data_IF_741490745196
#
_entry.id   IF_741490745196
#
_cell.length_a   1.000
_cell.length_b   1.000
_cell.length_c   1.000
_cell.angle_alpha   90.00
_cell.angle_beta   90.00
_cell.angle_gamma   90.00
#
_symmetry.space_group_name_H-M   'P 1'
#
loop_
_entity.id
_entity.type
_entity.pdbx_description
1 polymer ?
#
# COMPACT_ATOMS: atom_id res chain seq x y z
N UNK A 1 0.15 26.77 1.66
CA UNK A 1 -1.33 26.41 1.95
C UNK A 1 -2.08 25.08 1.26
N UNK A 2 -1.94 25.90 0.22
CA UNK A 2 -2.90 25.15 -1.25
C UNK A 2 -2.41 23.31 -1.54
N UNK A 3 -0.54 23.31 -1.61
CA UNK A 3 0.26 22.12 -1.72
C UNK A 3 -0.52 21.15 -0.78
N UNK A 4 -0.64 21.26 0.43
CA UNK A 4 -0.46 20.51 1.34
C UNK A 4 -2.20 19.87 1.38
N UNK A 5 -3.21 20.93 1.27
CA UNK A 5 -4.40 20.25 0.66
C UNK A 5 -4.91 19.17 -0.63
N UNK A 6 -3.64 19.69 -1.54
CA UNK A 6 -3.38 19.15 -2.82
C UNK A 6 -2.90 17.67 -2.51
N UNK A 7 -1.36 17.58 -1.84
CA UNK A 7 -0.94 16.13 -1.47
C UNK A 7 -2.03 15.32 -0.45
N UNK A 8 -2.27 16.17 -0.14
CA UNK A 8 -3.29 14.99 1.38
C UNK A 8 -4.13 14.45 0.43
N UNK A 9 -5.28 15.56 -0.35
CA UNK A 9 -6.62 15.22 -1.37
C UNK A 9 -5.91 13.59 -2.25
N UNK A 10 -5.07 13.94 -2.98
CA UNK A 10 -4.27 12.52 -3.54
C UNK A 10 -3.97 11.79 -3.25
N UNK A 11 -3.65 11.45 -2.21
CA UNK A 11 -3.11 10.95 -1.08
C UNK A 11 -4.25 9.99 -0.57
N UNK A 12 -5.22 10.55 -0.02
CA UNK A 12 -6.49 10.08 0.37
C UNK A 12 -7.12 8.79 -1.26
N UNK A 13 -6.88 9.86 -2.14
CA UNK A 13 -7.41 9.20 -3.44
C UNK A 13 -6.40 7.91 -3.76
N UNK A 14 -5.32 7.48 -3.83
CA UNK A 14 -4.35 6.72 -3.91
C UNK A 14 -4.78 5.84 -2.63
N UNK A 15 -5.62 6.23 -1.48
CA UNK A 15 -5.48 4.86 -0.03
C UNK A 15 -6.32 4.56 -0.84
N UNK A 16 -7.72 5.26 -1.13
CA UNK A 16 -8.83 4.66 -1.79
C UNK A 16 -8.96 3.67 -2.79
N UNK A 17 -8.18 4.74 -3.55
CA UNK A 17 -8.14 3.41 -5.02
C UNK A 17 -7.55 2.05 -5.02
N UNK A 18 -6.07 2.24 -3.88
CA UNK A 18 -5.90 0.84 -3.62
C UNK A 18 -6.32 0.02 -2.60
N UNK A 19 -7.35 0.53 -1.94
CA UNK A 19 -8.27 -0.30 -0.76
C UNK A 19 -9.70 -0.84 -1.89
N UNK A 20 -9.78 -0.05 -2.72
CA UNK A 20 -10.82 -0.71 -3.74
C UNK A 20 -10.36 -1.85 -4.80
N UNK A 21 -8.91 -1.46 -4.91
CA UNK A 21 -8.31 -2.52 -5.63
C UNK A 21 -7.66 -3.85 -5.42
N UNK A 22 -7.64 -3.31 -3.63
CA UNK A 22 -7.28 -4.77 -2.63
C UNK A 22 -8.94 -5.40 -2.84
N UNK A 23 -9.43 -5.60 -2.47
CA UNK A 23 -11.08 -5.87 -2.18
C UNK A 23 -11.66 -6.71 -3.63
N UNK A 24 -11.43 -5.43 -5.02
CA UNK A 24 -12.19 -5.65 -5.96
C UNK A 24 -11.29 -7.18 -6.90
N UNK A 25 -9.81 -7.14 -6.87
CA UNK A 25 -8.84 -8.07 -7.36
C UNK A 25 -8.62 -9.83 -6.19
N UNK A 26 -9.06 -10.46 -7.59
CA UNK A 26 -8.66 -11.49 -6.88
C UNK A 26 -6.99 -12.44 -6.71
N UNK A 27 -6.38 -11.56 -8.20
CA UNK A 27 -5.18 -12.16 -7.90
C UNK A 27 -3.93 -11.80 -7.36
N UNK A 28 -3.56 -12.08 -6.26
CA UNK A 28 -2.36 -12.23 -5.12
C UNK A 28 -1.42 -11.45 -5.73
N UNK A 29 -0.85 -11.22 -6.73
CA UNK A 29 -0.10 -10.12 -7.38
C UNK A 29 -0.91 -8.43 -7.60
N UNK A 30 -2.17 -8.57 -7.65
CA UNK A 30 -2.99 -7.61 -7.90
C UNK A 30 -2.93 -6.65 -6.42
N UNK A 31 -3.20 -7.57 -5.44
CA UNK A 31 -3.50 -6.80 -4.10
C UNK A 31 -2.02 -7.02 -3.41
N UNK A 32 -1.42 -7.51 -3.92
CA UNK A 32 0.69 -6.77 -3.28
C UNK A 32 0.57 -5.72 -4.08
N UNK A 33 0.49 -5.03 -4.72
CA UNK A 33 0.55 -4.14 -5.64
C UNK A 33 -0.45 -3.05 -5.05
N UNK A 34 -1.66 -3.44 -4.87
CA UNK A 34 -2.91 -2.58 -3.86
C UNK A 34 -2.79 -1.89 -2.70
N UNK A 35 -2.07 -2.93 -2.11
CA UNK A 35 -1.42 -2.68 -0.86
C UNK A 35 -0.21 -1.59 -0.72
N UNK A 36 0.76 -1.91 -1.87
CA UNK A 36 1.49 -0.64 -1.86
C UNK A 36 1.30 0.88 -2.76
N UNK A 37 -0.06 0.93 -3.06
CA UNK A 37 -1.05 1.90 -3.97
C UNK A 37 -1.38 2.47 -2.48
N UNK A 38 -2.19 2.01 -1.71
CA UNK A 38 -2.30 2.16 -0.38
C UNK A 38 -1.40 3.04 0.70
N UNK A 39 -0.22 2.38 0.97
CA UNK A 39 0.78 2.78 1.23
C UNK A 39 1.30 4.16 0.93
N UNK A 40 2.07 3.90 -0.58
CA UNK A 40 2.24 5.08 -0.92
C UNK A 40 0.94 6.71 -0.90
N UNK A 41 -0.20 5.96 -0.68
CA UNK A 41 -1.38 7.27 -0.24
C UNK A 41 -1.04 7.50 1.18
N UNK A 42 -1.05 6.74 1.98
CA UNK A 42 -0.89 7.25 3.85
C UNK A 42 0.60 7.81 3.69
N UNK A 43 1.89 7.62 2.93
CA UNK A 43 2.98 8.61 3.06
C UNK A 43 3.28 9.80 2.60
N UNK A 44 2.35 9.90 1.73
CA UNK A 44 2.22 11.26 0.48
C UNK A 44 1.35 11.79 1.84
N UNK A 45 0.62 11.54 2.55
CA UNK A 45 0.06 12.48 3.69
C UNK A 45 0.38 13.06 4.55
N UNK A 46 1.53 11.61 5.06
CA UNK A 46 2.44 12.44 6.21
C UNK A 46 3.84 13.27 5.94
N UNK A 47 4.21 13.43 4.29
CA UNK A 47 5.58 14.31 3.90
C UNK A 47 4.37 15.16 3.70
N UNK A 48 3.21 15.49 3.39
CA UNK A 48 2.52 16.70 2.96
C UNK A 48 2.18 17.41 4.35
N UNK A 49 1.68 17.00 5.17
CA UNK A 49 1.47 17.26 6.46
C UNK A 49 3.22 17.60 7.68
N UNK A 50 4.02 17.68 7.04
CA UNK A 50 5.10 17.30 7.37
C UNK A 50 6.06 19.05 7.01
N UNK A 51 5.82 19.32 5.82
CA UNK A 51 6.14 20.23 4.57
C UNK A 51 5.43 21.67 5.37
N UNK A 52 5.38 22.01 6.41
CA UNK A 52 5.26 23.31 6.82
C UNK A 52 6.71 24.41 6.70
N UNK A 53 6.05 25.41 7.06
CA UNK A 53 7.53 26.77 7.29
C UNK A 53 8.56 26.25 7.87
N UNK A 54 8.73 25.10 9.05
CA UNK A 54 9.58 24.60 9.16
C UNK A 54 9.05 22.94 9.50
N UNK A 55 10.30 21.94 8.29
CA UNK A 55 9.59 20.80 8.01
C UNK A 55 10.04 20.04 9.45
N UNK A 56 8.68 19.52 9.59
CA UNK A 56 8.83 17.88 10.78
C UNK A 56 9.67 17.15 10.73
N UNK A 57 10.76 16.22 10.95
CA UNK A 57 11.80 15.62 10.39
C UNK A 57 11.03 14.31 11.07
N UNK A 58 9.94 14.69 12.15
CA UNK A 58 9.65 12.85 12.06
C UNK A 58 8.37 12.28 11.53
N UNK A 59 7.72 12.65 10.78
CA UNK A 59 6.78 12.03 9.70
C UNK A 59 7.77 11.53 8.72
N UNK A 60 8.54 12.44 7.90
CA UNK A 60 9.87 11.83 6.79
C UNK A 60 10.29 10.89 7.62
N UNK A 61 10.93 10.63 8.60
CA UNK A 61 11.65 9.60 8.81
C UNK A 61 10.86 8.33 9.82
N UNK A 62 9.01 8.17 9.51
CA UNK A 62 8.25 7.50 9.64
C UNK A 62 8.04 6.73 8.17
N UNK A 63 8.08 7.90 7.35
CA UNK A 63 7.89 7.54 6.08
C UNK A 63 9.21 5.91 4.85
N UNK A 64 10.28 7.24 5.44
CA UNK A 64 11.60 6.44 5.21
C UNK A 64 12.02 4.76 5.75
N UNK A 65 11.29 4.68 6.84
CA UNK A 65 11.21 3.34 7.62
C UNK A 65 10.11 2.52 7.13
N UNK A 66 8.54 3.37 6.74
CA UNK A 66 7.57 2.74 5.96
C UNK A 66 8.24 2.43 4.73
N UNK A 67 8.67 3.03 4.07
CA UNK A 67 9.16 2.46 2.59
C UNK A 67 9.91 1.13 2.71
N UNK A 68 10.67 0.71 3.47
CA UNK A 68 11.86 -0.14 4.15
C UNK A 68 10.77 -0.71 4.42
N UNK A 69 9.85 -1.17 5.11
CA UNK A 69 8.50 -2.23 6.01
C UNK A 69 7.66 -2.90 4.92
N UNK A 70 7.28 -2.03 3.88
CA UNK A 70 6.60 -1.99 2.59
C UNK A 70 7.28 -2.99 1.86
N UNK A 71 8.50 -2.57 1.58
CA UNK A 71 9.02 -3.29 0.63
C UNK A 71 9.74 -5.07 1.58
N UNK A 72 9.88 -4.78 2.75
CA UNK A 72 10.46 -6.20 3.17
C UNK A 72 8.90 -6.91 3.35
N UNK A 73 7.79 -6.45 3.30
CA UNK A 73 6.29 -6.71 3.55
C UNK A 73 6.41 -7.62 1.96
N UNK A 74 6.40 -6.87 1.12
CA UNK A 74 5.93 -6.82 -0.40
C UNK A 74 6.82 -8.40 -0.92
N UNK A 75 7.72 -8.50 -0.82
CA UNK A 75 9.16 -9.52 -0.49
C UNK A 75 8.80 -11.05 0.08
N UNK A 76 7.93 -10.86 1.59
CA UNK A 76 7.63 -11.83 2.11
C UNK A 76 6.07 -12.45 1.41
N UNK A 77 5.11 -10.98 0.80
CA UNK A 77 3.92 -11.42 0.32
C UNK A 77 4.63 -12.67 -0.74
N UNK A 78 5.33 -11.77 -1.58
CA UNK A 78 5.73 -12.25 -3.35
C UNK A 78 5.95 -14.05 -2.56
N UNK A 79 6.85 -14.50 -1.50
CA UNK A 79 7.38 -15.44 -0.83
C UNK A 79 6.60 -16.40 -1.00
N UNK A 80 5.30 -16.01 -0.38
CA UNK A 80 4.05 -16.75 -0.21
C UNK A 80 3.32 -16.88 -1.08
N UNK A 81 2.84 -15.86 -2.20
CA UNK A 81 2.52 -16.07 -3.43
C UNK A 81 3.23 -17.52 -3.74
N UNK A 82 4.64 -17.26 -4.58
CA UNK A 82 5.37 -18.38 -4.87
C UNK A 82 4.72 -19.94 -4.23
N UNK A 83 5.00 -19.99 -3.17
CA UNK A 83 4.74 -21.05 -2.46
C UNK A 83 2.84 -21.43 -2.23
N UNK A 84 2.21 -20.92 -2.22
CA UNK A 84 1.02 -21.08 -2.61
C UNK A 84 0.47 -21.44 -4.29
N UNK A 85 1.41 -20.97 -5.01
CA UNK A 85 1.44 -21.13 -6.84
C UNK A 85 2.11 -22.62 -7.13
N UNK A 86 2.96 -22.82 -5.78
CA UNK A 86 3.54 -24.18 -5.93
C UNK A 86 2.73 -25.52 -5.70
N UNK A 87 1.92 -25.20 -4.45
CA UNK A 87 1.23 -26.06 -4.19
C UNK A 87 -0.50 -26.24 -4.90
N UNK A 88 -0.56 -24.85 -5.24
CA UNK A 88 -2.19 -25.02 -5.71
C UNK A 88 -2.18 -24.66 -7.05
N UNK A 89 -0.98 -24.71 -7.97
CA UNK A 89 -1.00 -24.06 -9.55
C UNK A 89 -1.38 -22.56 -9.72
N UNK A 90 -1.89 -22.38 -8.50
CA UNK A 90 -2.70 -20.93 -9.07
C UNK A 90 -2.25 -19.82 -7.86
N UNK A 91 -2.16 -18.70 -8.30
CA UNK A 91 -1.96 -17.41 -8.01
C UNK A 91 -3.30 -16.61 -7.33
N UNK A 92 -4.46 -16.90 -7.14
CA UNK A 92 -5.48 -16.70 -6.56
C UNK A 92 -6.06 -17.60 -5.48
N UNK A 93 -6.91 -16.38 -4.49
CA UNK A 93 -7.49 -16.79 -3.10
C UNK A 93 -8.51 -17.99 -3.88
N UNK A 94 -8.76 -19.12 -2.49
CA UNK A 94 -9.61 -19.66 -2.86
C UNK A 94 -10.81 -19.08 -2.73
N UNK A 95 -11.71 -19.92 -3.19
CA UNK A 95 -13.03 -19.51 -2.97
C UNK A 95 -13.97 -19.56 -1.56
N UNK A 96 -14.41 -18.79 -0.84
CA UNK A 96 -14.47 -19.20 0.56
C UNK A 96 -16.63 -19.95 -0.31
N UNK A 97 -16.61 -21.05 -0.33
CA UNK A 97 -17.71 -21.32 -0.50
C UNK A 97 -18.76 -20.90 0.54
N UNK A 98 -19.85 -20.30 0.14
CA UNK A 98 -20.75 -20.26 0.65
C UNK A 98 -21.61 -20.86 0.91
N UNK A 99 -21.55 -22.21 1.66
CA UNK A 99 -22.48 -22.91 1.62
C UNK A 99 -23.44 -22.51 3.47
#
# INVERSE_FOLDING_TARGET
>A
MNNIYLYSIVGAGLFTLGLYALISYRHLLRKILALNIMGSGVFLILVALASGETPDPVPHAMVITGIVVAVSASALALALVLRVQAETGKAELPEESLE
#
